data_IF_259006432568
#
_entry.id   IF_259006432568
#
_cell.length_a   1.000
_cell.length_b   1.000
_cell.length_c   1.000
_cell.angle_alpha   90.00
_cell.angle_beta   90.00
_cell.angle_gamma   90.00
#
_symmetry.space_group_name_H-M   'P 1'
#
loop_
_entity.id
_entity.type
_entity.pdbx_description
1 polymer ?
#
# COMPACT_ATOMS: atom_id res chain seq x y z
N UNK A 1 -10.45 25.95 -15.39
CA UNK A 1 -10.98 26.70 -16.30
C UNK A 1 -9.66 26.36 -17.43
N UNK A 2 -10.45 25.33 -18.19
CA UNK A 2 -9.69 24.67 -19.61
C UNK A 2 -8.76 25.51 -20.43
N UNK A 3 -7.59 25.51 -20.82
CA UNK A 3 -6.74 26.58 -21.64
C UNK A 3 -6.28 27.60 -21.32
N UNK A 4 -6.42 27.87 -20.20
CA UNK A 4 -5.25 28.63 -19.27
C UNK A 4 -4.68 28.16 -18.14
N UNK A 5 -3.90 28.22 -18.55
CA UNK A 5 -2.00 28.03 -17.18
C UNK A 5 -1.29 29.21 -16.39
N UNK A 6 -0.99 29.10 -15.83
CA UNK A 6 -0.19 30.29 -15.28
C UNK A 6 1.38 29.30 -14.62
N UNK A 7 2.81 29.87 -15.14
CA UNK A 7 3.61 29.54 -14.37
C UNK A 7 4.15 30.80 -13.79
N UNK A 8 4.77 30.43 -12.62
CA UNK A 8 5.03 31.42 -11.44
C UNK A 8 6.31 30.84 -10.88
N UNK A 9 7.07 31.78 -10.40
CA UNK A 9 8.32 31.53 -9.90
C UNK A 9 7.50 32.15 -8.29
N UNK A 10 8.16 31.34 -7.43
CA UNK A 10 7.68 30.93 -5.82
C UNK A 10 8.74 32.30 -5.21
N UNK A 11 10.13 32.32 -5.67
CA UNK A 11 11.03 32.64 -4.97
C UNK A 11 11.05 34.38 -5.14
N UNK A 12 10.71 34.50 -6.56
CA UNK A 12 10.38 35.84 -7.18
C UNK A 12 9.11 36.39 -6.93
N UNK A 13 8.18 35.38 -6.52
CA UNK A 13 6.53 35.80 -6.19
C UNK A 13 6.11 36.49 -7.52
N UNK A 14 6.21 36.10 -8.75
CA UNK A 14 6.00 36.86 -10.14
C UNK A 14 5.42 35.42 -10.91
N UNK A 15 4.73 36.07 -12.01
CA UNK A 15 4.06 35.40 -12.90
C UNK A 15 5.21 35.47 -14.51
N UNK A 16 6.08 33.83 -14.57
CA UNK A 16 6.69 34.42 -15.46
C UNK A 16 6.13 33.83 -17.03
N UNK A 17 5.21 33.64 -17.55
CA UNK A 17 4.44 33.03 -18.11
C UNK A 17 3.11 32.65 -17.90
N UNK A 18 1.86 33.11 -18.70
CA UNK A 18 0.78 32.38 -19.07
C UNK A 18 0.85 31.95 -20.63
N UNK A 19 0.12 31.15 -20.39
CA UNK A 19 -0.67 29.76 -21.45
C UNK A 19 -1.96 29.99 -21.71
N UNK A 20 -2.37 30.55 -22.77
CA UNK A 20 -4.14 30.69 -23.29
C UNK A 20 -4.00 30.27 -24.56
N UNK A 21 -4.69 28.83 -24.29
CA UNK A 21 -4.95 28.12 -26.06
C UNK A 21 -5.86 28.24 -26.75
N UNK A 22 -6.86 29.48 -25.57
CA UNK A 22 -8.31 29.44 -25.99
C UNK A 22 -9.57 29.52 -24.95
N UNK A 23 -10.44 30.03 -24.62
CA UNK A 23 -11.72 29.93 -24.23
C UNK A 23 -12.64 28.83 -24.89
N UNK A 24 -12.65 27.16 -23.66
CA UNK A 24 -13.43 26.47 -23.21
C UNK A 24 -14.30 26.24 -22.89
N UNK A 25 -15.65 26.16 -23.15
CA UNK A 25 -17.17 26.15 -22.19
C UNK A 25 -16.68 25.86 -20.86
N UNK A 26 -17.27 26.63 -19.63
CA UNK A 26 -17.11 25.27 -18.64
C UNK A 26 -18.23 24.68 -18.63
N UNK A 27 -17.78 23.17 -17.98
CA UNK A 27 -18.90 22.37 -18.16
C UNK A 27 -20.39 22.49 -17.13
N UNK A 28 -21.89 22.40 -17.57
CA UNK A 28 -22.68 22.94 -17.78
C UNK A 28 -23.27 22.73 -16.32
N UNK A 29 -22.89 21.58 -15.42
CA UNK A 29 -23.33 20.83 -14.21
C UNK A 29 -22.50 20.93 -13.25
N UNK A 30 -23.40 20.70 -11.73
CA UNK A 30 -22.68 20.95 -10.70
C UNK A 30 -22.19 19.81 -9.91
N UNK A 31 -20.95 19.70 -9.50
CA UNK A 31 -20.40 18.52 -8.88
C UNK A 31 -20.59 18.32 -7.25
N UNK A 32 -21.54 19.51 -7.01
CA UNK A 32 -22.07 19.46 -5.74
C UNK A 32 -22.20 18.11 -4.62
N UNK A 33 -21.52 17.35 -4.21
CA UNK A 33 -21.67 15.99 -3.35
C UNK A 33 -21.69 16.22 -2.25
N UNK A 34 -22.46 17.16 -1.24
CA UNK A 34 -22.04 17.67 -0.10
C UNK A 34 -23.65 16.92 0.67
N UNK A 35 -23.96 16.59 1.61
CA UNK A 35 -25.05 16.41 1.57
C UNK A 35 -26.43 17.61 2.18
N UNK A 36 -25.96 18.52 2.28
CA UNK A 36 -27.09 19.49 1.90
C UNK A 36 -27.25 19.96 0.56
N UNK A 37 -26.55 19.63 -0.32
CA UNK A 37 -27.26 19.73 -1.66
C UNK A 37 -27.94 18.91 -2.27
N UNK A 38 -27.85 17.63 -2.01
CA UNK A 38 -28.21 16.64 -1.97
C UNK A 38 -30.03 16.21 -1.71
N UNK A 39 -30.93 16.31 -2.62
CA UNK A 39 -32.44 16.38 -2.94
C UNK A 39 -32.78 15.60 -1.91
N UNK A 40 -32.70 13.78 -1.78
CA UNK A 40 -32.67 12.72 -1.32
C UNK A 40 -31.78 12.36 -1.09
N UNK A 41 -31.55 11.21 0.25
CA UNK A 41 -30.58 10.57 0.78
C UNK A 41 -31.14 9.32 1.13
N UNK A 42 -31.01 7.91 0.68
CA UNK A 42 -31.38 6.54 1.52
C UNK A 42 -31.73 6.66 3.06
N UNK A 43 -32.73 5.89 3.38
CA UNK A 43 -33.07 5.75 4.19
C UNK A 43 -33.67 4.19 5.43
N UNK A 44 -33.05 3.54 4.44
CA UNK A 44 -32.73 2.20 4.62
C UNK A 44 -31.93 1.94 5.50
N UNK A 45 -30.80 2.59 5.68
CA UNK A 45 -29.50 2.25 6.41
C UNK A 45 -29.76 1.93 7.45
N UNK A 46 -29.71 0.95 8.05
CA UNK A 46 -29.62 0.19 9.80
C UNK A 46 -28.49 0.64 10.35
N UNK A 47 -28.43 1.10 11.60
CA UNK A 47 -27.20 1.43 12.95
C UNK A 47 -26.37 0.15 12.67
N UNK A 48 -24.44 0.07 12.29
CA UNK A 48 -24.43 -1.06 12.93
C UNK A 48 -23.20 -0.29 14.35
N UNK A 49 -23.64 -1.22 15.29
CA UNK A 49 -22.58 -0.89 16.49
C UNK A 49 -21.19 -1.62 16.08
N UNK A 50 -19.97 -1.22 16.60
CA UNK A 50 -19.01 -2.11 16.64
C UNK A 50 -18.34 -2.08 18.43
N UNK A 51 -18.34 -2.78 19.07
CA UNK A 51 -17.99 -2.19 20.62
C UNK A 51 -16.99 -3.43 20.77
N UNK A 52 -16.45 -2.97 21.86
CA UNK A 52 -15.39 -3.90 22.59
C UNK A 52 -15.61 -3.64 24.15
N UNK A 53 -16.51 -4.59 25.13
CA UNK A 53 -17.19 -4.03 26.14
C UNK A 53 -15.95 -4.59 27.31
N UNK A 54 -14.62 -5.28 26.92
CA UNK A 54 -13.47 -5.15 27.85
C UNK A 54 -12.50 -4.57 27.33
N UNK A 55 -12.48 -3.53 26.40
CA UNK A 55 -11.90 -2.54 25.64
C UNK A 55 -11.01 -3.36 24.69
N UNK A 56 -9.76 -2.88 24.20
CA UNK A 56 -9.05 -3.58 22.85
C UNK A 56 -8.41 -4.43 23.31
N UNK A 57 -7.83 -5.51 22.76
CA UNK A 57 -6.84 -6.40 22.79
C UNK A 57 -5.13 -6.02 22.76
N UNK A 58 -5.25 -5.14 22.02
CA UNK A 58 -3.60 -4.30 22.03
C UNK A 58 -3.66 -4.05 23.49
N UNK A 59 -2.27 -3.34 23.52
CA UNK A 59 -1.15 -2.53 24.55
C UNK A 59 -0.49 -1.70 24.01
N UNK A 60 -1.13 -0.71 24.54
CA UNK A 60 0.14 0.83 24.11
C UNK A 60 0.71 1.91 25.03
N UNK A 61 2.31 1.30 24.58
CA UNK A 61 3.20 2.34 25.43
C UNK A 61 3.60 3.36 25.07
N UNK A 62 3.77 4.69 25.12
CA UNK A 62 3.69 5.65 24.11
C UNK A 62 3.56 4.95 22.68
N UNK A 63 4.33 4.61 21.31
CA UNK A 63 4.36 4.09 20.62
C UNK A 63 4.62 2.89 20.41
N UNK A 64 5.11 2.22 21.05
CA UNK A 64 5.19 0.86 21.65
C UNK A 64 3.64 0.26 21.58
N UNK A 65 3.62 -1.07 20.26
CA UNK A 65 2.13 -1.11 20.20
C UNK A 65 2.51 -2.99 20.67
N UNK A 66 1.72 -3.86 21.06
CA UNK A 66 1.47 -5.17 21.39
C UNK A 66 0.09 -5.51 21.39
N UNK A 67 -0.24 -6.91 20.19
CA UNK A 67 -1.54 -7.33 20.10
C UNK A 67 -1.20 -8.64 19.49
N UNK A 68 -1.70 -9.54 20.52
CA UNK A 68 -2.06 -11.30 19.60
C UNK A 68 -0.31 -11.45 18.77
N UNK A 69 0.60 -11.48 19.85
CA UNK A 69 1.95 -11.45 19.37
C UNK A 69 2.71 -10.80 18.93
N UNK A 70 2.38 -9.87 18.24
CA UNK A 70 3.04 -8.83 17.07
C UNK A 70 3.36 -7.58 18.66
N UNK A 71 4.91 -7.40 17.95
CA UNK A 71 5.29 -6.10 18.92
C UNK A 71 5.98 -5.14 17.52
N UNK A 72 5.65 -3.76 17.68
CA UNK A 72 6.08 -3.20 16.80
C UNK A 72 5.68 -1.89 17.47
N UNK A 73 6.39 -0.87 16.55
CA UNK A 73 6.63 0.92 17.28
C UNK A 73 5.79 1.30 16.18
N UNK A 74 5.06 2.41 16.08
CA UNK A 74 4.45 3.35 15.53
C UNK A 74 5.61 4.43 15.59
N UNK A 75 5.88 5.03 13.92
CA UNK A 75 6.53 6.13 13.98
C UNK A 75 5.91 7.41 12.80
N UNK A 76 6.29 8.50 13.08
CA UNK A 76 5.77 9.55 11.77
C UNK A 76 6.86 10.30 11.12
N UNK A 77 7.03 10.83 10.12
CA UNK A 77 7.60 11.87 9.54
C UNK A 77 6.54 12.73 8.67
N UNK A 78 7.06 13.89 8.25
CA UNK A 78 6.02 15.15 7.61
C UNK A 78 6.50 14.70 6.07
N UNK A 79 7.30 13.89 5.36
CA UNK A 79 7.50 13.95 4.15
C UNK A 79 6.65 12.32 4.17
N UNK A 80 6.64 10.83 4.62
CA UNK A 80 6.34 9.80 4.71
C UNK A 80 5.02 9.65 4.90
N UNK A 81 4.80 10.64 6.16
CA UNK A 81 2.81 9.79 6.99
C UNK A 81 3.54 8.46 8.30
N UNK A 82 3.06 7.63 8.38
CA UNK A 82 2.94 6.44 9.00
C UNK A 82 4.08 5.76 8.85
N UNK A 83 5.13 5.43 9.42
CA UNK A 83 6.27 4.65 9.49
C UNK A 83 5.95 3.33 10.44
N UNK A 84 6.41 2.34 10.29
CA UNK A 84 6.46 1.07 11.28
C UNK A 84 7.88 0.99 11.55
N UNK A 85 8.12 0.28 12.89
CA UNK A 85 9.70 0.27 13.17
C UNK A 85 9.28 -1.07 14.34
N UNK A 86 11.11 -2.13 13.84
CA UNK A 86 11.00 -3.26 14.66
C UNK A 86 9.82 -3.96 14.70
N UNK A 87 9.02 -4.19 13.58
CA UNK A 87 8.25 -5.32 13.52
C UNK A 87 8.41 -6.83 13.87
N UNK A 88 8.13 -7.53 15.37
CA UNK A 88 8.82 -8.93 15.22
C UNK A 88 7.07 -9.62 15.76
N UNK A 89 7.32 -10.84 15.56
CA UNK A 89 6.04 -11.43 16.32
C UNK A 89 6.45 -12.98 17.37
N UNK A 90 6.06 -12.70 18.64
CA UNK A 90 6.44 -13.26 20.07
C UNK A 90 6.11 -14.84 19.55
N UNK A 91 6.72 -15.65 19.35
CA UNK A 91 6.97 -17.20 19.35
C UNK A 91 7.97 -18.38 20.10
N UNK A 92 7.82 -19.24 20.86
CA UNK A 92 8.93 -19.57 21.36
C UNK A 92 9.51 -19.41 22.78
N UNK A 93 8.85 -17.64 23.12
CA UNK A 93 9.23 -17.02 24.52
C UNK A 93 10.28 -15.70 24.35
N UNK A 94 10.22 -15.67 23.04
CA UNK A 94 11.29 -14.08 22.30
C UNK A 94 10.25 -13.90 21.14
N UNK A 95 10.73 -12.55 20.81
CA UNK A 95 10.10 -11.97 19.82
C UNK A 95 11.34 -11.80 18.70
N UNK A 96 10.27 -12.63 17.44
CA UNK A 96 11.29 -13.12 16.54
C UNK A 96 11.11 -11.79 15.31
N UNK A 97 12.57 -10.95 14.86
CA UNK A 97 12.75 -9.87 14.15
C UNK A 97 11.98 -10.34 12.67
N UNK A 98 11.00 -9.24 11.74
CA UNK A 98 10.48 -9.40 10.31
C UNK A 98 10.92 -8.31 9.64
N UNK A 99 10.69 -6.99 10.27
CA UNK A 99 11.02 -5.88 9.08
C UNK A 99 11.81 -4.54 10.64
N UNK A 100 12.72 -4.11 10.13
CA UNK A 100 12.99 -2.98 11.02
C UNK A 100 12.55 -1.87 10.63
N UNK A 101 12.09 -1.06 9.60
CA UNK A 101 11.37 -0.31 9.26
C UNK A 101 10.49 -0.77 7.75
N UNK A 102 9.03 0.09 7.42
CA UNK A 102 8.51 0.00 6.63
C UNK A 102 7.80 1.34 6.26
N UNK A 103 8.05 2.08 5.30
CA UNK A 103 6.98 3.22 4.92
C UNK A 103 6.90 3.37 3.67
N UNK A 104 6.17 4.65 3.10
CA UNK A 104 5.79 4.59 1.82
C UNK A 104 6.89 5.62 1.37
N UNK A 105 8.06 5.61 0.62
CA UNK A 105 8.93 5.97 -0.24
C UNK A 105 8.69 7.07 -1.09
N UNK A 106 8.18 7.04 -1.84
CA UNK A 106 7.52 7.63 -3.17
C UNK A 106 6.42 7.14 -3.56
N UNK A 107 5.61 8.21 -4.06
CA UNK A 107 4.27 8.06 -4.67
C UNK A 107 4.20 9.09 -5.96
N UNK A 108 4.06 8.70 -7.10
CA UNK A 108 3.88 9.51 -8.31
C UNK A 108 2.26 9.30 -9.44
N UNK A 109 1.69 10.55 -9.48
CA UNK A 109 0.22 10.68 -10.32
C UNK A 109 0.92 10.68 -11.41
N UNK A 110 1.17 10.20 -12.92
CA UNK A 110 1.44 10.93 -14.20
C UNK A 110 0.12 10.95 -14.60
N UNK A 111 -0.31 11.92 -15.51
CA UNK A 111 -1.23 12.02 -16.41
C UNK A 111 -1.16 12.00 -17.57
N UNK A 112 -1.53 10.77 -18.76
CA UNK A 112 -1.88 10.38 -19.70
C UNK A 112 -2.63 11.65 -21.32
N UNK A 113 -2.62 12.99 -20.18
CA UNK A 113 -2.87 14.01 -21.64
C UNK A 113 -1.94 14.98 -21.95
N UNK A 114 -1.55 14.80 -22.91
CA UNK A 114 -0.41 15.64 -24.25
C UNK A 114 -1.23 16.94 -23.92
N UNK A 115 -2.07 17.59 -23.79
CA UNK A 115 -2.68 19.15 -24.10
C UNK A 115 -2.35 20.03 -23.28
N UNK A 116 -1.93 20.85 -23.08
CA UNK A 116 -1.64 22.20 -22.50
C UNK A 116 -2.21 22.05 -21.46
N UNK A 117 -0.94 22.33 -20.04
CA UNK A 117 -1.04 22.34 -19.06
C UNK A 117 -1.66 20.84 -18.29
N UNK A 118 -2.10 19.65 -19.21
CA UNK A 118 -1.81 18.68 -18.47
C UNK A 118 -0.88 18.06 -18.60
N UNK A 119 0.08 17.79 -19.73
CA UNK A 119 1.22 17.00 -20.08
C UNK A 119 2.04 17.20 -19.04
N UNK A 120 2.11 18.30 -18.28
CA UNK A 120 3.01 18.39 -16.77
C UNK A 120 2.58 17.64 -15.81
N UNK A 121 1.20 17.50 -15.58
CA UNK A 121 0.52 16.76 -14.10
C UNK A 121 1.62 15.40 -14.25
N UNK A 122 2.32 15.19 -13.05
CA UNK A 122 2.97 14.27 -12.95
C UNK A 122 3.70 14.60 -11.11
N UNK A 123 2.33 14.73 -10.23
CA UNK A 123 2.68 14.90 -8.87
C UNK A 123 3.88 13.87 -8.22
N UNK A 124 4.75 14.14 -7.67
CA UNK A 124 5.20 13.30 -6.72
C UNK A 124 4.98 13.89 -5.11
N UNK A 125 3.52 12.73 -4.86
CA UNK A 125 3.01 13.23 -3.50
C UNK A 125 3.84 13.44 -2.21
N UNK A 126 4.66 12.30 -2.38
CA UNK A 126 5.38 12.25 -0.87
C UNK A 126 6.70 13.09 -1.37
N UNK A 127 7.39 12.96 -2.29
CA UNK A 127 8.80 14.15 -2.34
C UNK A 127 8.45 15.53 -2.90
N UNK A 128 7.79 15.64 -3.27
CA UNK A 128 7.15 17.48 -3.90
C UNK A 128 6.05 17.98 -2.71
N UNK A 129 5.30 17.62 -2.19
CA UNK A 129 4.40 18.02 -0.75
C UNK A 129 4.49 17.20 -0.01
N UNK A 130 4.86 16.22 0.86
CA UNK A 130 4.48 15.55 2.02
C UNK A 130 3.64 15.08 2.55
N UNK A 131 3.21 13.60 2.79
CA UNK A 131 2.30 12.94 2.47
C UNK A 131 1.84 13.15 4.07
N UNK A 132 2.52 13.40 5.02
CA UNK A 132 2.65 13.72 6.58
C UNK A 132 2.01 15.05 6.77
N UNK A 133 3.06 15.95 5.91
CA UNK A 133 2.30 16.97 6.52
C UNK A 133 1.15 17.33 5.61
N UNK A 134 0.61 16.91 4.89
CA UNK A 134 -0.99 16.79 3.97
C UNK A 134 -2.18 15.73 4.68
N UNK A 135 -1.63 14.98 5.89
CA UNK A 135 -2.77 14.12 7.03
C UNK A 135 -3.98 14.86 7.22
N UNK A 136 -4.78 13.83 7.27
CA UNK A 136 -5.91 14.40 8.05
C UNK A 136 -6.29 14.32 9.40
N UNK A 137 -6.77 15.17 10.10
CA UNK A 137 -7.28 14.54 12.03
C UNK A 137 -8.19 13.85 11.72
N UNK A 138 -8.52 12.62 12.11
CA UNK A 138 -9.16 11.42 11.74
C UNK A 138 -10.41 11.36 13.13
N UNK A 139 -11.70 11.34 12.13
CA UNK A 139 -13.03 11.69 13.18
C UNK A 139 -13.09 10.23 13.50
N UNK A 140 -14.09 9.97 14.98
CA UNK A 140 -14.58 8.55 15.27
C UNK A 140 -16.01 8.58 14.87
N UNK A 141 -15.98 7.46 14.41
CA UNK A 141 -17.26 7.14 14.03
C UNK A 141 -17.69 7.50 12.30
N UNK A 142 -16.73 8.27 11.97
CA UNK A 142 -16.76 8.70 10.86
C UNK A 142 -15.62 8.11 9.71
N UNK A 143 -14.19 8.29 10.14
CA UNK A 143 -12.87 7.72 9.35
C UNK A 143 -12.92 6.58 10.03
N UNK A 144 -13.04 6.39 11.46
CA UNK A 144 -12.65 5.10 11.93
C UNK A 144 -13.61 4.76 12.93
N UNK A 145 -14.13 3.51 13.00
CA UNK A 145 -15.41 2.78 13.57
C UNK A 145 -15.15 2.14 14.31
N UNK A 146 -15.46 1.85 15.35
CA UNK A 146 -15.70 0.84 16.79
C UNK A 146 -14.50 1.52 17.82
N UNK A 147 -13.60 0.71 18.51
CA UNK A 147 -12.47 1.01 19.66
C UNK A 147 -11.46 1.56 19.14
N UNK A 148 -11.26 2.91 19.03
CA UNK A 148 -10.36 3.52 18.61
C UNK A 148 -9.14 4.19 19.53
N UNK A 149 -7.65 3.55 19.24
CA UNK A 149 -6.54 4.30 20.07
C UNK A 149 -6.01 5.51 19.26
N UNK A 150 -6.47 6.48 18.86
CA UNK A 150 -5.58 7.66 18.63
C UNK A 150 -4.05 7.81 18.51
N UNK A 151 -3.28 8.36 17.42
CA UNK A 151 -2.13 8.85 17.65
C UNK A 151 -2.06 10.14 17.05
N UNK A 152 -1.03 11.45 17.64
CA UNK A 152 -0.90 12.47 17.04
C UNK A 152 -0.02 12.81 16.52
N UNK A 153 0.68 13.69 15.46
CA UNK A 153 1.69 13.89 14.84
C UNK A 153 2.21 15.15 15.21
N UNK A 154 3.45 15.56 15.62
CA UNK A 154 4.27 16.70 16.05
C UNK A 154 5.03 17.00 15.04
N UNK A 155 4.60 17.89 14.03
CA UNK A 155 5.36 18.40 13.18
C UNK A 155 5.77 19.95 13.24
N UNK A 156 6.62 20.20 12.35
CA UNK A 156 6.74 22.19 12.15
C UNK A 156 6.57 22.72 11.09
N UNK A 157 5.92 24.08 11.03
CA UNK A 157 5.34 24.29 9.89
C UNK A 157 6.59 25.40 9.25
N UNK A 158 6.26 26.01 7.92
CA UNK A 158 7.40 26.60 7.52
C UNK A 158 7.94 27.79 8.14
N UNK A 159 7.79 28.13 9.89
CA UNK A 159 8.42 29.15 10.19
C UNK A 159 8.99 28.11 11.22
N UNK A 160 9.20 27.01 11.14
CA UNK A 160 9.80 26.01 12.19
C UNK A 160 8.91 26.06 13.98
N UNK A 161 7.80 26.32 13.46
CA UNK A 161 6.77 26.37 14.51
C UNK A 161 6.11 25.28 15.07
N UNK A 162 6.02 24.34 16.40
CA UNK A 162 5.71 22.92 15.92
C UNK A 162 4.32 23.28 16.58
N UNK A 163 3.91 22.00 15.64
CA UNK A 163 2.40 21.81 15.81
C UNK A 163 1.72 20.53 15.68
N UNK A 164 0.61 20.18 16.10
CA UNK A 164 0.19 18.96 16.04
C UNK A 164 -1.23 18.85 15.47
N UNK A 165 -1.27 17.93 14.73
CA UNK A 165 -2.04 17.45 14.01
C UNK A 165 -2.49 16.02 15.17
N UNK A 166 -3.89 16.61 15.26
CA UNK A 166 -4.90 15.66 16.20
C UNK A 166 -5.14 14.18 15.74
N UNK A 167 -5.06 13.45 16.25
CA UNK A 167 -6.25 12.20 15.37
C UNK A 167 -5.23 11.75 14.05
N UNK A 168 -3.77 12.13 14.08
CA UNK A 168 -2.78 11.45 12.80
C UNK A 168 -3.31 10.25 12.51
N UNK A 169 -2.81 9.04 13.19
CA UNK A 169 -3.34 7.78 12.65
C UNK A 169 -4.08 6.83 14.13
N UNK A 170 -4.95 6.38 13.55
CA UNK A 170 -6.16 5.33 14.01
C UNK A 170 -5.12 4.55 14.14
N UNK A 171 -5.47 3.57 15.68
CA UNK A 171 -5.29 2.12 15.59
C UNK A 171 -6.55 1.47 16.01
N UNK A 172 -6.79 0.12 15.75
CA UNK A 172 -8.28 -0.57 16.42
C UNK A 172 -7.89 -2.18 15.52
N UNK A 173 -8.67 -3.24 16.48
CA UNK A 173 -8.76 -4.44 16.00
C UNK A 173 -9.60 -4.73 15.35
N UNK A 174 -10.09 -5.47 14.36
CA UNK A 174 -11.53 -5.86 13.69
C UNK A 174 -11.50 -7.14 13.49
N UNK A 175 -12.73 -7.83 13.59
CA UNK A 175 -12.55 -9.17 13.16
C UNK A 175 -12.93 -9.27 11.95
N UNK A 176 -12.54 -10.39 11.51
CA UNK A 176 -11.71 -10.71 9.77
C UNK A 176 -12.41 -12.20 9.34
N UNK A 177 -13.57 -12.67 10.42
CA UNK A 177 -14.23 -14.19 9.33
C UNK A 177 -13.68 -14.92 10.15
N UNK A 178 -13.80 -15.94 9.18
CA UNK A 178 -12.76 -17.13 9.49
C UNK A 178 -11.43 -17.25 8.97
N UNK A 179 -10.14 -17.89 10.15
CA UNK A 179 -8.90 -17.83 10.78
C UNK A 179 -8.73 -19.51 10.00
N UNK A 180 -9.38 -20.25 10.52
CA UNK A 180 -9.12 -21.90 9.78
C UNK A 180 -10.75 -22.28 10.62
N UNK A 181 -10.71 -23.00 9.89
CA UNK A 181 -12.26 -24.41 9.65
C UNK A 181 -11.58 -25.64 9.21
N UNK A 182 -11.92 -26.72 9.47
CA UNK A 182 -12.03 -27.89 9.34
C UNK A 182 -13.34 -28.73 9.52
N UNK A 183 -13.93 -29.88 9.04
CA UNK A 183 -14.69 -30.74 9.63
C UNK A 183 -14.48 -32.34 8.35
N UNK A 184 -14.24 -32.92 9.82
CA UNK A 184 -13.39 -34.29 9.64
C UNK A 184 -14.92 -35.27 9.55
N UNK A 185 -15.31 -35.44 8.03
CA UNK A 185 -16.44 -36.39 8.03
C UNK A 185 -16.07 -38.24 8.81
N UNK A 186 -14.68 -38.12 8.81
CA UNK A 186 -14.37 -39.30 9.15
C UNK A 186 -15.02 -39.73 10.60
N UNK A 187 -14.74 -38.39 11.72
CA UNK A 187 -14.83 -38.35 13.28
C UNK A 187 -15.92 -37.88 13.47
N UNK A 188 -16.38 -37.02 12.45
CA UNK A 188 -17.88 -36.04 12.61
C UNK A 188 -17.80 -34.74 13.21
N UNK A 189 -16.38 -34.47 13.94
CA UNK A 189 -16.10 -33.78 14.44
C UNK A 189 -15.92 -32.37 13.50
N UNK A 190 -15.96 -31.02 14.22
CA UNK A 190 -15.77 -29.67 12.91
C UNK A 190 -15.06 -28.36 14.17
N UNK A 191 -13.59 -27.98 13.72
CA UNK A 191 -13.32 -27.57 14.49
C UNK A 191 -13.16 -25.59 13.54
N UNK A 192 -13.44 -24.94 14.28
CA UNK A 192 -13.29 -23.64 13.76
C UNK A 192 -12.83 -22.46 14.45
N UNK A 193 -11.94 -21.15 13.98
CA UNK A 193 -11.38 -20.01 14.42
C UNK A 193 -11.78 -19.29 14.01
N UNK A 194 -12.07 -18.13 14.98
CA UNK A 194 -12.59 -16.55 14.28
C UNK A 194 -11.07 -15.55 13.64
N UNK A 195 -11.11 -15.09 12.94
CA UNK A 195 -9.66 -14.17 12.40
C UNK A 195 -10.32 -13.12 13.09
N UNK A 196 -8.92 -12.01 13.93
CA UNK A 196 -8.98 -10.37 13.56
C UNK A 196 -7.68 -9.93 12.57
N UNK A 197 -7.43 -8.81 13.06
CA UNK A 197 -6.72 -8.16 12.14
C UNK A 197 -6.38 -6.74 12.94
N UNK A 198 -4.85 -6.55 13.50
CA UNK A 198 -4.59 -5.00 14.16
C UNK A 198 -4.67 -4.12 12.68
N UNK A 199 -5.66 -3.09 12.51
CA UNK A 199 -5.68 -2.24 11.76
C UNK A 199 -4.55 -0.94 12.59
N UNK A 200 -3.23 -0.14 11.81
CA UNK A 200 -2.50 0.92 11.61
C UNK A 200 -3.08 1.80 10.71
N UNK A 201 -3.83 3.60 10.98
CA UNK A 201 -3.77 3.44 9.26
C UNK A 201 -3.88 4.98 9.17
N UNK A 202 -3.69 5.95 8.66
CA UNK A 202 -3.64 7.37 8.58
C UNK A 202 -4.53 7.81 6.92
N UNK A 203 -4.64 8.81 7.27
CA UNK A 203 -5.58 9.42 5.47
C UNK A 203 -4.88 10.62 5.30
N UNK A 204 -4.58 11.43 4.25
CA UNK A 204 -3.77 11.96 3.19
C UNK A 204 -4.94 12.93 2.35
N UNK A 205 -4.86 14.35 1.84
CA UNK A 205 -5.26 14.67 0.87
C UNK A 205 -4.26 15.39 0.32
N UNK A 206 -4.80 14.66 -0.80
CA UNK A 206 -3.04 16.13 -1.98
C UNK A 206 -4.01 16.24 -2.89
N UNK A 207 -4.34 17.54 -2.72
CA UNK A 207 -5.46 18.76 -3.92
C UNK A 207 -6.47 18.18 -3.84
N UNK A 208 -6.78 17.21 -4.91
CA UNK A 208 -7.79 16.66 -5.42
C UNK A 208 -8.33 15.33 -4.78
N UNK A 209 -7.41 14.24 -4.42
CA UNK A 209 -7.32 12.78 -3.90
C UNK A 209 -6.81 13.18 -2.69
N UNK A 210 -8.01 11.52 -1.99
CA UNK A 210 -7.47 11.13 -0.92
C UNK A 210 -7.04 9.69 -0.76
N UNK A 211 -6.02 9.53 -0.08
CA UNK A 211 -5.48 8.58 -0.05
C UNK A 211 -5.26 7.87 1.75
N UNK A 212 -5.97 6.60 1.65
CA UNK A 212 -6.03 6.04 3.05
C UNK A 212 -4.78 4.93 2.83
N UNK A 213 -4.04 4.92 3.45
CA UNK A 213 -2.58 4.17 4.00
C UNK A 213 -3.09 2.95 4.72
N UNK A 214 -3.51 1.94 4.99
CA UNK A 214 -3.84 0.69 6.39
C UNK A 214 -2.97 -0.31 5.86
N UNK A 215 -2.17 -0.45 7.31
CA UNK A 215 -1.27 -1.64 7.56
C UNK A 215 -2.18 -2.48 8.30
N UNK A 216 -2.04 -3.79 8.07
CA UNK A 216 -3.28 -4.82 8.73
C UNK A 216 -1.58 -5.83 9.21
N UNK A 217 -1.79 -6.23 10.49
CA UNK A 217 -1.27 -7.43 11.01
C UNK A 217 -2.64 -8.37 11.07
N UNK A 218 -2.16 -9.92 10.42
CA UNK A 218 -2.65 -10.95 11.04
C UNK A 218 -2.73 -12.26 12.33
N UNK A 219 -3.40 -12.54 12.95
CA UNK A 219 -2.98 -13.37 13.77
C UNK A 219 -2.31 -14.75 13.42
N UNK A 220 -2.49 -14.79 11.96
CA UNK A 220 -1.16 -16.15 10.90
C UNK A 220 -0.40 -15.74 10.93
N UNK A 221 0.23 -14.65 11.00
CA UNK A 221 1.74 -13.64 10.82
C UNK A 221 1.23 -13.13 10.16
N UNK A 222 0.37 -12.96 8.86
CA UNK A 222 0.30 -11.91 7.69
C UNK A 222 0.14 -10.37 8.31
N UNK A 223 1.11 -9.91 7.40
CA UNK A 223 1.01 -8.26 7.26
C UNK A 223 0.83 -8.25 5.70
N UNK A 224 0.03 -6.56 5.84
CA UNK A 224 -0.51 -6.41 4.19
C UNK A 224 -0.62 -4.66 4.55
N UNK A 225 -0.60 -4.14 3.29
CA UNK A 225 -0.37 -3.00 3.16
C UNK A 225 -2.06 -2.68 2.14
N UNK A 226 -2.86 -2.05 2.41
CA UNK A 226 -3.74 -1.48 1.42
C UNK A 226 -4.01 -0.02 1.59
N UNK A 227 -4.00 0.44 -0.14
CA UNK A 227 -4.10 2.06 -0.13
C UNK A 227 -5.80 1.77 -0.86
N UNK A 228 -6.22 2.70 -0.31
CA UNK A 228 -7.88 2.91 -0.68
C UNK A 228 -7.87 4.20 -1.31
N UNK A 229 -8.20 4.81 -2.11
CA UNK A 229 -7.98 5.48 -3.31
C UNK A 229 -9.14 6.49 -2.94
N UNK A 230 -9.43 7.92 -3.00
CA UNK A 230 -10.77 8.03 -3.27
C UNK A 230 -10.89 9.79 -3.60
N UNK A 231 -11.96 10.35 -3.55
CA UNK A 231 -11.69 11.84 -3.75
C UNK A 231 -12.32 12.12 -5.31
N UNK A 232 -11.74 13.37 -5.48
CA UNK A 232 -12.05 14.17 -6.75
C UNK A 232 -11.38 14.06 -7.57
N UNK A 233 -11.90 13.38 -8.94
CA UNK A 233 -10.78 13.51 -10.24
C UNK A 233 -10.77 14.76 -10.57
N UNK A 234 -8.98 14.73 -11.00
CA UNK A 234 -8.36 16.04 -11.76
C UNK A 234 -9.26 16.29 -13.12
N UNK A 235 -10.07 17.09 -13.68
CA UNK A 235 -10.63 17.27 -14.80
C UNK A 235 -10.09 18.28 -15.80
N UNK A 236 -10.66 17.94 -17.03
CA UNK A 236 -10.64 19.06 -17.88
C UNK A 236 -12.01 19.68 -18.75
N UNK A 237 -11.94 20.05 -19.72
CA UNK A 237 -13.39 20.23 -20.16
C UNK A 237 -12.99 20.34 -21.84
N UNK A 238 -14.37 20.33 -22.41
CA UNK A 238 -13.99 19.70 -24.26
C UNK A 238 -15.19 20.72 -24.29
N UNK A 239 -15.53 21.28 -25.34
CA UNK A 239 -16.71 21.67 -26.10
C UNK A 239 -17.97 20.46 -26.34
N UNK A 240 -19.03 21.41 -26.74
CA UNK A 240 -19.98 20.47 -26.89
C UNK A 240 -19.62 19.34 -28.28
N UNK A 241 -19.90 18.48 -27.96
CA UNK A 241 -19.76 16.85 -28.86
C UNK A 241 -18.41 16.62 -28.93
N UNK A 242 -17.56 17.43 -28.48
CA UNK A 242 -16.02 16.76 -28.23
C UNK A 242 -15.92 15.55 -27.39
N UNK A 243 -14.63 15.11 -27.70
CA UNK A 243 -14.33 13.86 -26.91
C UNK A 243 -12.81 13.66 -26.85
N UNK A 244 -12.34 12.93 -26.22
CA UNK A 244 -10.47 12.91 -25.91
C UNK A 244 -9.96 11.67 -25.79
N UNK A 245 -9.31 11.09 -26.60
CA UNK A 245 -8.53 9.92 -26.76
C UNK A 245 -8.03 9.53 -25.56
N UNK A 246 -7.58 10.37 -24.73
CA UNK A 246 -6.79 10.64 -23.17
C UNK A 246 -7.21 10.53 -22.36
N UNK A 247 -8.34 10.46 -21.73
CA UNK A 247 -9.35 10.19 -21.14
C UNK A 247 -10.67 9.69 -21.21
N UNK A 248 -11.94 9.97 -20.41
CA UNK A 248 -13.14 9.58 -20.31
C UNK A 248 -13.96 10.53 -20.01
N UNK A 249 -15.32 10.69 -20.83
CA UNK A 249 -16.26 11.50 -20.50
C UNK A 249 -17.01 11.12 -19.46
N UNK A 250 -17.21 12.28 -17.81
CA UNK A 250 -17.87 11.62 -16.98
C UNK A 250 -19.31 12.55 -16.38
N UNK A 251 -19.23 13.73 -17.21
CA UNK A 251 -20.28 14.52 -17.49
C UNK A 251 -20.36 15.27 -18.60
N UNK A 252 -21.43 16.01 -18.95
CA UNK A 252 -21.74 17.05 -20.06
C UNK A 252 -20.64 18.05 -20.63
N UNK A 253 -19.53 17.79 -20.94
CA UNK A 253 -18.59 18.82 -21.53
C UNK A 253 -17.25 18.62 -20.19
N UNK A 254 -17.33 17.72 -19.84
CA UNK A 254 -16.65 17.54 -18.49
C UNK A 254 -15.40 16.17 -18.60
N UNK A 255 -14.67 15.76 -18.35
CA UNK A 255 -13.43 14.38 -19.16
C UNK A 255 -12.58 14.59 -17.79
N UNK A 256 -12.32 13.39 -17.71
CA UNK A 256 -11.16 13.44 -16.49
C UNK A 256 -10.23 12.51 -17.62
N UNK A 257 -8.96 12.85 -17.47
CA UNK A 257 -7.80 12.01 -18.20
C UNK A 257 -7.52 11.01 -17.47
N UNK A 258 -6.93 9.75 -18.27
CA UNK A 258 -6.45 8.73 -17.75
C UNK A 258 -5.08 9.17 -17.06
N UNK A 259 -5.06 8.27 -15.93
CA UNK A 259 -3.74 8.48 -14.97
C UNK A 259 -3.74 6.99 -14.14
N UNK A 260 -2.34 7.05 -13.86
CA UNK A 260 -2.14 6.00 -13.05
C UNK A 260 -1.29 6.31 -12.07
N UNK A 261 -2.00 5.71 -10.61
CA UNK A 261 -0.91 6.12 -9.57
C UNK A 261 -0.17 5.14 -9.03
N UNK A 262 1.31 5.51 -8.48
CA UNK A 262 2.38 4.90 -8.28
C UNK A 262 2.65 4.73 -6.88
N UNK A 263 2.75 3.93 -6.43
CA UNK A 263 3.82 3.48 -5.04
C UNK A 263 4.66 2.61 -5.05
N UNK A 264 5.74 3.48 -4.30
CA UNK A 264 6.70 2.54 -3.61
C UNK A 264 6.71 2.52 -2.34
N UNK A 265 6.80 1.29 -1.82
CA UNK A 265 7.38 0.93 -0.18
C UNK A 265 8.75 0.94 -0.37
N UNK A 266 9.18 1.38 1.12
CA UNK A 266 10.40 0.68 1.46
C UNK A 266 9.99 -0.10 2.83
N UNK A 267 11.13 -1.34 2.54
CA UNK A 267 10.90 -2.88 3.42
C UNK A 267 12.20 -2.90 3.47
N UNK A 268 12.71 -2.29 5.01
CA UNK A 268 13.55 -2.49 5.46
C UNK A 268 14.01 -3.82 6.57
N UNK A 269 14.21 -4.88 5.87
CA UNK A 269 13.84 -6.14 6.26
C UNK A 269 14.61 -6.35 7.18
N UNK A 270 13.99 -7.71 8.22
CA UNK A 270 14.86 -8.51 9.24
C UNK A 270 14.38 -9.70 9.50
N UNK A 271 14.22 -9.97 8.58
CA UNK A 271 14.03 -11.83 8.68
C UNK A 271 14.43 -12.37 9.99
N UNK A 272 14.54 -12.87 11.09
CA UNK A 272 15.15 -13.37 12.49
C UNK A 272 17.02 -12.57 11.91
N UNK A 273 16.54 -11.24 11.91
CA UNK A 273 18.06 -10.74 11.71
C UNK A 273 18.41 -9.78 10.66
N UNK A 274 19.50 -9.55 10.20
CA UNK A 274 19.96 -8.31 9.03
C UNK A 274 20.70 -9.63 8.48
N UNK A 275 21.31 -10.37 8.60
CA UNK A 275 21.32 -11.96 7.49
C UNK A 275 20.31 -12.29 6.58
N UNK A 276 20.00 -11.63 5.30
CA UNK A 276 18.88 -11.94 4.56
C UNK A 276 19.18 -11.51 2.92
N UNK A 277 18.65 -13.21 2.65
CA UNK A 277 18.45 -13.23 1.12
C UNK A 277 17.19 -13.03 0.32
N UNK A 278 17.36 -12.51 -0.57
CA UNK A 278 15.72 -12.07 -1.85
C UNK A 278 15.76 -13.39 -2.64
N UNK A 279 14.83 -14.27 -2.65
CA UNK A 279 14.51 -15.17 -3.72
C UNK A 279 13.16 -14.99 -4.99
N UNK A 280 13.36 -14.82 -5.86
CA UNK A 280 12.53 -15.25 -7.03
C UNK A 280 12.16 -16.59 -7.00
N UNK A 281 10.84 -16.65 -7.05
CA UNK A 281 9.96 -18.10 -7.10
C UNK A 281 9.05 -18.32 -8.08
N UNK A 282 9.18 -18.88 -9.08
CA UNK A 282 8.62 -18.47 -10.55
C UNK A 282 7.76 -20.15 -10.27
N UNK A 283 7.08 -20.43 -10.66
CA UNK A 283 6.22 -21.88 -11.18
C UNK A 283 6.53 -22.30 -12.58
N UNK A 284 7.11 -23.61 -13.09
CA UNK A 284 7.27 -23.93 -13.75
C UNK A 284 6.47 -25.34 -14.08
N UNK A 285 5.70 -25.38 -15.51
CA UNK A 285 5.09 -27.31 -15.57
C UNK A 285 6.74 -28.02 -16.05
N UNK A 286 6.06 -29.51 -15.79
CA UNK A 286 7.26 -30.40 -16.01
C UNK A 286 6.63 -30.79 -17.46
N UNK A 287 7.65 -30.57 -18.47
CA UNK A 287 7.17 -31.40 -19.76
C UNK A 287 6.83 -32.89 -19.45
N UNK A 288 5.65 -33.23 -20.37
CA UNK A 288 5.60 -34.75 -20.33
C UNK A 288 6.83 -35.46 -20.36
N UNK A 289 6.44 -36.91 -20.23
CA UNK A 289 7.42 -37.75 -20.28
C UNK A 289 7.62 -39.29 -19.55
N UNK A 290 8.47 -39.86 -19.25
CA UNK A 290 8.42 -41.04 -18.27
C UNK A 290 8.13 -41.12 -16.91
N UNK A 291 8.69 -39.93 -16.72
CA UNK A 291 8.50 -39.20 -14.69
C UNK A 291 7.14 -38.29 -14.81
N UNK A 292 6.50 -37.99 -16.18
CA UNK A 292 5.17 -36.80 -15.85
C UNK A 292 4.58 -37.60 -17.21
N UNK A 293 4.04 -38.79 -16.95
CA UNK A 293 3.07 -39.56 -18.24
C UNK A 293 2.37 -38.88 -18.32
N UNK A 294 1.43 -38.52 -17.20
CA UNK A 294 0.02 -37.78 -17.03
C UNK A 294 0.17 -36.00 -17.32
N UNK A 295 1.30 -35.58 -17.51
CA UNK A 295 1.43 -34.05 -18.03
C UNK A 295 0.84 -33.34 -17.18
N UNK A 296 0.73 -33.54 -15.72
CA UNK A 296 0.47 -32.39 -14.98
C UNK A 296 1.11 -32.14 -13.81
N UNK A 297 2.09 -32.43 -14.14
CA UNK A 297 3.33 -32.39 -13.24
C UNK A 297 3.31 -30.60 -13.07
N UNK A 298 3.99 -29.93 -11.62
CA UNK A 298 5.03 -28.45 -11.94
C UNK A 298 5.32 -28.47 -10.60
N UNK A 299 6.36 -27.78 -10.90
CA UNK A 299 7.53 -27.18 -10.01
C UNK A 299 7.96 -26.15 -9.47
N UNK A 300 8.21 -25.73 -7.90
CA UNK A 300 8.65 -24.25 -8.29
C UNK A 300 10.42 -23.95 -8.64
N UNK A 301 10.86 -23.30 -8.74
CA UNK A 301 11.98 -22.94 -8.92
C UNK A 301 12.60 -21.44 -8.26
N UNK A 302 13.29 -21.57 -7.29
CA UNK A 302 13.85 -20.45 -6.74
C UNK A 302 14.86 -19.96 -6.66
N UNK A 303 14.98 -18.88 -7.12
CA UNK A 303 16.70 -18.03 -7.65
C UNK A 303 17.27 -17.40 -6.67
N UNK A 304 17.97 -17.13 -5.99
CA UNK A 304 19.01 -16.37 -5.40
C UNK A 304 18.78 -15.09 -5.84
N UNK A 305 18.60 -13.70 -5.92
CA UNK A 305 18.94 -12.75 -6.03
C UNK A 305 20.18 -12.22 -5.24
N UNK A 306 21.19 -11.59 -6.29
CA UNK A 306 22.61 -11.89 -5.51
C UNK A 306 23.30 -10.47 -5.53
N UNK A 307 23.27 -9.73 -6.47
CA UNK A 307 22.70 -8.57 -6.54
C UNK A 307 22.00 -7.23 -7.03
N UNK A 308 22.48 -6.01 -7.16
CA UNK A 308 21.25 -5.15 -6.91
C UNK A 308 20.44 -5.47 -8.59
N UNK A 309 21.97 -5.19 -9.39
CA UNK A 309 21.42 -5.58 -11.14
C UNK A 309 20.18 -6.63 -11.28
N UNK A 310 20.84 -7.80 -10.59
CA UNK A 310 19.96 -9.05 -10.70
C UNK A 310 18.41 -8.78 -9.77
N UNK A 311 18.72 -8.05 -9.02
CA UNK A 311 17.14 -7.87 -7.91
C UNK A 311 16.45 -7.13 -8.45
N UNK A 312 16.29 -6.40 -9.75
CA UNK A 312 15.26 -5.34 -10.31
C UNK A 312 14.43 -6.19 -11.17
N UNK A 313 13.59 -6.51 -10.65
CA UNK A 313 12.23 -7.74 -10.90
C UNK A 313 11.22 -7.16 -11.23
N UNK A 314 10.48 -8.07 -12.41
CA UNK A 314 8.84 -7.43 -12.57
C UNK A 314 7.95 -8.58 -12.03
N UNK A 315 6.93 -8.28 -11.38
CA UNK A 315 5.64 -9.17 -11.15
C UNK A 315 5.81 -10.13 -12.65
N UNK A 316 5.46 -10.91 -13.04
CA UNK A 316 4.69 -12.39 -13.40
C UNK A 316 3.75 -13.03 -13.49
N UNK A 317 2.50 -13.04 -13.66
CA UNK A 317 1.31 -13.27 -13.32
C UNK A 317 1.44 -14.84 -14.04
N UNK A 318 2.06 -15.10 -15.10
CA UNK A 318 1.83 -16.01 -15.79
C UNK A 318 2.43 -17.10 -15.22
N UNK A 319 3.58 -17.22 -14.24
CA UNK A 319 4.75 -18.06 -13.48
C UNK A 319 4.09 -17.83 -12.05
N UNK A 320 2.91 -17.13 -11.92
CA UNK A 320 2.55 -16.77 -10.37
C UNK A 320 4.02 -16.43 -9.71
N UNK A 321 4.54 -15.75 -9.86
CA UNK A 321 5.82 -15.19 -9.42
C UNK A 321 5.44 -14.70 -8.12
N UNK A 322 6.94 -14.68 -7.51
CA UNK A 322 6.62 -14.14 -6.02
C UNK A 322 8.25 -13.78 -5.66
N UNK A 323 8.01 -13.00 -4.52
CA UNK A 323 9.85 -12.64 -3.76
C UNK A 323 9.75 -13.61 -2.36
N UNK A 324 11.04 -13.97 -2.24
CA UNK A 324 10.77 -14.86 -0.61
C UNK A 324 12.32 -14.33 0.25
N UNK A 325 11.81 -13.43 1.19
CA UNK A 325 12.62 -12.91 1.76
C UNK A 325 12.86 -13.49 2.87
N UNK A 326 14.70 -14.43 3.34
CA UNK A 326 15.09 -15.17 3.70
C UNK A 326 15.69 -15.18 4.82
N UNK A 327 16.55 -15.69 5.81
CA UNK A 327 17.10 -16.09 6.62
C UNK A 327 18.23 -17.48 6.40
N UNK A 328 19.23 -17.55 5.68
CA UNK A 328 19.82 -18.64 5.13
C UNK A 328 20.14 -19.34 6.59
N UNK A 329 20.62 -18.48 7.48
CA UNK A 329 21.21 -19.33 8.44
C UNK A 329 20.33 -19.72 9.67
N UNK A 330 19.44 -19.23 9.43
CA UNK A 330 17.84 -19.90 10.50
C UNK A 330 17.29 -20.73 10.15
N UNK A 331 17.00 -21.87 10.25
CA UNK A 331 16.61 -23.03 9.90
C UNK A 331 14.96 -22.92 10.81
N UNK A 332 14.07 -23.93 10.49
CA UNK A 332 12.69 -24.02 10.86
C UNK A 332 13.18 -25.62 11.15
N UNK A 333 12.26 -25.86 12.00
CA UNK A 333 12.25 -27.68 12.03
C UNK A 333 12.02 -28.85 11.36
N UNK A 334 11.97 -28.16 9.91
CA UNK A 334 12.08 -28.77 8.82
C UNK A 334 13.31 -29.13 8.02
N UNK A 335 14.42 -28.39 8.54
CA UNK A 335 15.74 -28.06 7.85
C UNK A 335 15.44 -27.04 6.94
N UNK A 336 14.23 -26.16 6.63
CA UNK A 336 14.08 -25.01 5.17
C UNK A 336 14.35 -23.63 6.44
N UNK A 337 15.42 -22.74 5.57
CA UNK A 337 15.18 -21.08 5.86
C UNK A 337 13.73 -20.88 6.06
N UNK A 338 13.48 -19.92 7.53
CA UNK A 338 12.46 -19.08 7.82
C UNK A 338 12.44 -18.07 6.75
N UNK A 339 11.63 -17.32 6.33
CA UNK A 339 11.27 -16.69 5.67
C UNK A 339 9.91 -15.79 5.74
N UNK A 340 9.67 -14.83 5.05
CA UNK A 340 8.44 -14.29 4.46
C UNK A 340 8.43 -14.16 3.32
N UNK A 341 7.15 -14.29 2.41
CA UNK A 341 7.10 -14.24 0.95
C UNK A 341 5.83 -12.75 0.87
N UNK A 342 6.66 -12.05 -0.10
CA UNK A 342 5.84 -11.15 -0.79
C UNK A 342 5.32 -11.24 -2.18
N UNK A 343 3.89 -10.89 -1.71
CA UNK A 343 2.56 -11.67 -2.76
C UNK A 343 2.24 -10.10 -3.16
N UNK A 344 2.51 -10.09 -4.27
CA UNK A 344 2.27 -8.63 -5.77
C UNK A 344 0.35 -8.86 -5.36
N UNK A 345 -0.18 -7.16 -5.24
CA UNK A 345 -1.60 -7.23 -5.69
C UNK A 345 -1.55 -6.97 -6.38
N UNK A 346 -3.18 -5.95 -7.05
CA UNK A 346 -2.92 -5.38 -8.25
C UNK A 346 -0.98 -4.30 -8.59
N UNK A 347 -0.59 -4.38 -9.86
CA UNK A 347 0.62 -4.23 -10.63
C UNK A 347 0.37 -3.56 -11.88
N UNK A 348 0.93 -2.77 -12.18
CA UNK A 348 0.95 -2.41 -13.37
C UNK A 348 2.32 -1.18 -13.90
N UNK A 349 2.34 -1.57 -15.34
CA UNK A 349 4.23 -0.36 -15.36
C UNK A 349 3.49 1.10 -15.83
N UNK A 350 4.26 1.99 -15.86
CA UNK A 350 4.08 3.45 -16.54
C UNK A 350 4.03 2.74 -18.39
N UNK A 351 2.23 3.11 -18.56
CA UNK A 351 2.18 3.35 -19.97
C UNK A 351 2.46 4.71 -20.63
N UNK A 352 3.68 5.43 -20.44
CA UNK A 352 4.48 6.19 -20.45
C UNK A 352 5.00 5.79 -21.44
N UNK A 353 5.64 6.81 -22.73
CA UNK A 353 7.69 6.46 -22.63
C UNK A 353 8.27 6.47 -21.95
N UNK A 354 9.41 5.41 -22.46
CA UNK A 354 10.46 5.81 -21.30
C UNK A 354 11.41 6.92 -21.61
N UNK A 355 11.11 7.95 -22.30
CA UNK A 355 11.91 9.31 -23.00
C UNK A 355 11.10 10.84 -22.01
N UNK A 356 9.61 10.04 -21.40
CA UNK A 356 9.06 11.61 -20.67
C UNK A 356 9.87 11.98 -19.23
N UNK A 357 9.72 13.25 -19.04
CA UNK A 357 10.45 13.79 -18.28
C UNK A 357 10.43 13.31 -16.95
N UNK A 358 8.88 12.96 -16.71
CA UNK A 358 8.77 11.59 -15.10
C UNK A 358 9.26 10.67 -15.17
N UNK A 359 9.36 9.96 -16.06
CA UNK A 359 10.06 8.47 -15.75
C UNK A 359 11.41 9.07 -15.85
N UNK A 360 12.42 9.53 -16.25
CA UNK A 360 13.38 10.01 -16.07
C UNK A 360 13.31 10.62 -14.39
N UNK A 361 12.36 10.98 -13.88
CA UNK A 361 12.44 11.63 -12.44
C UNK A 361 12.43 10.12 -11.15
N UNK A 362 11.22 9.42 -12.06
CA UNK A 362 10.66 8.07 -11.58
C UNK A 362 11.36 6.92 -11.92
N UNK A 363 12.37 6.74 -12.04
CA UNK A 363 13.19 5.56 -12.44
C UNK A 363 12.52 4.38 -11.72
N UNK A 364 12.47 4.49 -10.32
CA UNK A 364 11.70 3.58 -9.75
C UNK A 364 10.43 2.60 -10.32
N UNK A 365 10.06 3.06 -11.47
CA UNK A 365 9.00 2.75 -11.33
C UNK A 365 8.81 1.77 -13.11
N UNK A 366 10.16 1.56 -13.15
CA UNK A 366 10.77 0.91 -13.96
C UNK A 366 10.77 -0.88 -14.08
N UNK A 367 10.53 -1.25 -12.22
CA UNK A 367 10.29 -2.61 -12.00
C UNK A 367 9.42 -2.47 -10.83
N UNK A 368 8.66 -3.28 -10.65
CA UNK A 368 7.83 -3.96 -9.33
C UNK A 368 8.79 -3.74 -8.12
N UNK A 369 9.76 -4.98 -8.14
CA UNK A 369 11.01 -5.26 -7.31
C UNK A 369 12.49 -4.63 -7.40
N UNK A 370 12.86 -4.00 -6.29
CA UNK A 370 13.93 -3.96 -6.14
C UNK A 370 15.00 -4.01 -4.99
N UNK A 371 15.65 -4.38 -4.87
CA UNK A 371 16.79 -4.78 -3.87
C UNK A 371 17.82 -4.04 -3.38
N UNK A 372 18.18 -3.32 -2.36
CA UNK A 372 19.50 -2.70 -2.43
C UNK A 372 19.78 -3.42 -0.62
N UNK A 373 21.29 -3.85 -0.96
CA UNK A 373 21.83 -3.03 0.80
C UNK A 373 21.33 -2.09 1.80
N UNK A 374 21.11 -2.00 2.56
CA UNK A 374 20.73 -1.12 3.59
C UNK A 374 22.25 -0.04 3.55
N UNK A 375 21.45 0.97 3.40
CA UNK A 375 22.37 2.30 3.57
C UNK A 375 21.72 3.11 4.23
N UNK A 376 21.84 3.91 5.26
CA UNK A 376 21.39 5.37 6.17
C UNK A 376 20.52 6.26 5.71
N UNK A 377 21.19 6.87 4.13
CA UNK A 377 21.19 8.03 3.94
C UNK A 377 20.09 7.30 2.55
N UNK A 378 19.90 6.19 2.14
CA UNK A 378 18.82 5.42 0.92
C UNK A 378 17.54 5.58 1.26
N UNK A 379 16.99 6.55 1.46
CA UNK A 379 15.43 6.42 1.92
C UNK A 379 14.03 6.46 1.41
N UNK A 380 14.22 7.56 -0.63
CA UNK A 380 13.38 7.88 -0.99
C UNK A 380 13.43 7.02 -2.53
N UNK A 381 12.77 6.58 -2.75
CA UNK A 381 13.08 5.92 -4.63
C UNK A 381 13.24 7.35 -5.12
N UNK A 382 12.69 8.05 -5.37
CA UNK A 382 12.85 8.98 -6.03
C UNK A 382 14.01 10.34 -6.13
N UNK A 383 14.86 10.08 -4.59
CA UNK A 383 15.69 10.61 -4.69
C UNK A 383 15.30 11.98 -2.97
N UNK A 384 16.32 12.82 -2.81
CA UNK A 384 16.10 13.43 -1.73
C UNK A 384 14.60 14.89 -2.23
N UNK A 385 15.27 15.36 -3.55
CA UNK A 385 15.04 16.82 -3.62
C UNK A 385 14.15 16.59 -5.54
N UNK A 386 12.64 15.82 -5.42
CA UNK A 386 12.10 15.29 -6.69
C UNK A 386 11.66 16.83 -7.21
N UNK A 387 11.43 17.63 -7.08
CA UNK A 387 10.64 19.06 -7.52
C UNK A 387 11.10 19.22 -8.35
N UNK A 388 11.17 19.19 -9.22
CA UNK A 388 12.02 19.69 -10.41
C UNK A 388 13.99 19.18 -11.10
N UNK A 389 13.61 18.22 -10.06
CA UNK A 389 14.76 16.95 -10.33
C UNK A 389 14.88 16.96 -11.57
N UNK A 390 15.28 16.79 -12.03
CA UNK A 390 16.23 16.41 -13.91
C UNK A 390 16.16 15.36 -14.41
N UNK A 391 16.21 14.29 -13.07
CA UNK A 391 15.84 12.79 -12.95
C UNK A 391 17.10 12.20 -13.14
N UNK A 392 16.87 10.90 -12.97
CA UNK A 392 18.60 9.76 -12.35
C UNK A 392 19.22 9.62 -11.23
N UNK A 393 18.13 10.34 -10.24
CA UNK A 393 18.61 9.96 -8.48
C UNK A 393 17.69 9.44 -8.32
N UNK A 394 17.90 8.33 -6.65
CA UNK A 394 17.28 7.25 -5.72
C UNK A 394 17.64 5.82 -6.33
N UNK A 395 16.58 5.28 -6.04
CA UNK A 395 16.91 3.32 -7.02
C UNK A 395 17.75 3.47 -8.09
N UNK A 396 17.42 4.34 -9.13
CA UNK A 396 18.32 3.82 -10.63
C UNK A 396 19.91 3.88 -10.03
N UNK A 397 20.55 5.60 -9.64
CA UNK A 397 21.37 6.18 -9.34
C UNK A 397 21.77 4.69 -8.18
N UNK A 398 21.23 4.45 -6.84
CA UNK A 398 21.90 3.59 -6.30
C UNK A 398 22.15 2.40 -6.39
N UNK A 399 21.79 1.54 -7.37
CA UNK A 399 21.76 0.13 -8.11
C UNK A 399 22.69 0.02 -9.21
N UNK A 400 23.55 1.55 -9.21
CA UNK A 400 24.91 1.38 -10.49
C UNK A 400 25.84 1.06 -9.71
N UNK A 401 26.07 0.93 -8.59
CA UNK A 401 27.08 0.31 -7.96
C UNK A 401 26.65 -1.20 -7.56
N UNK A 402 25.39 -1.72 -7.80
CA UNK A 402 25.25 -3.33 -8.09
C UNK A 402 25.91 -3.99 -6.83
N UNK A 403 25.86 -4.18 -5.79
CA UNK A 403 26.28 -4.26 -4.55
C UNK A 403 25.45 -5.47 -4.26
N UNK A 404 26.22 -5.92 -3.61
CA UNK A 404 25.40 -7.88 -2.69
C UNK A 404 24.62 -7.22 -1.65
N UNK A 405 23.37 -8.08 -2.54
CA UNK A 405 22.20 -8.26 -1.16
C UNK A 405 22.06 -9.79 -1.04
N UNK A 406 22.80 -10.24 -1.21
CA UNK A 406 22.81 -12.18 -0.52
C UNK A 406 23.41 -11.63 0.63
N UNK A 407 22.72 -12.93 1.79
CA UNK A 407 23.26 -13.06 2.77
C UNK A 407 23.62 -11.26 3.57
N UNK A 408 22.73 -10.61 3.56
CA UNK A 408 22.92 -8.99 4.00
C UNK A 408 22.42 -8.34 4.51
N UNK A 409 22.19 -7.00 5.00
CA UNK A 409 21.11 -6.49 5.59
C UNK A 409 20.61 -5.67 4.25
N UNK A 410 19.63 -5.97 3.85
CA UNK A 410 18.87 -5.69 2.50
C UNK A 410 17.48 -4.78 3.07
N UNK A 411 16.88 -3.75 1.36
CA UNK A 411 16.23 -3.41 1.62
C UNK A 411 15.01 -3.98 0.51
N UNK A 412 14.12 -3.88 0.74
CA UNK A 412 13.40 -4.20 -0.07
C UNK A 412 12.03 -2.75 -0.57
N UNK A 413 12.24 -2.69 -2.23
CA UNK A 413 11.54 -1.55 -2.29
C UNK A 413 10.61 -2.24 -3.70
N UNK A 414 8.77 -1.94 -3.13
CA UNK A 414 8.37 -2.55 -4.27
C UNK A 414 7.33 -1.54 -4.61
N UNK A 415 7.03 -1.45 -5.80
CA UNK A 415 6.98 -0.85 -6.78
C UNK A 415 5.42 -1.20 -7.12
N UNK A 416 4.62 -0.57 -6.99
CA UNK A 416 2.50 -1.29 -7.67
C UNK A 416 2.15 -0.15 -8.20
N UNK A 417 1.43 -0.04 -9.08
CA UNK A 417 0.37 0.73 -9.01
C UNK A 417 -0.88 0.57 -9.55
N UNK A 418 -2.25 1.45 -9.59
CA UNK A 418 -3.39 1.49 -9.85
C UNK A 418 -3.45 2.13 -11.39
N UNK A 419 -4.09 1.48 -12.14
CA UNK A 419 -4.05 2.28 -13.48
C UNK A 419 -6.00 2.64 -14.12
N UNK A 420 -6.09 3.73 -13.52
CA UNK A 420 -7.37 4.67 -13.71
C UNK A 420 -7.42 5.16 -15.13
N UNK A 421 -8.38 4.52 -15.48
CA UNK A 421 -9.32 5.20 -17.06
C UNK A 421 -10.43 5.32 -15.94
N UNK A 422 -10.79 6.13 -15.79
CA UNK A 422 -12.30 6.87 -14.94
C UNK A 422 -13.28 6.94 -15.52
N UNK A 423 -14.77 7.03 -15.09
CA UNK A 423 -15.86 6.49 -15.40
C UNK A 423 -16.90 7.51 -14.49
N UNK A 424 -18.21 7.58 -15.80
CA UNK A 424 -18.89 8.58 -14.63
C UNK A 424 -19.33 8.51 -13.27
N UNK A 425 -19.39 7.44 -12.93
CA UNK A 425 -19.57 6.61 -11.61
C UNK A 425 -18.16 7.05 -10.73
N UNK A 426 -17.40 7.58 -10.99
CA UNK A 426 -16.55 7.91 -10.07
C UNK A 426 -16.51 10.14 -9.76
N UNK A 427 -17.84 10.34 -10.65
CA UNK A 427 -18.31 11.61 -10.61
C UNK A 427 -19.50 11.90 -10.05
N UNK A 428 -19.78 12.78 -9.00
CA UNK A 428 -18.61 13.76 -8.87
C UNK A 428 -17.69 13.58 -7.31
N UNK A 429 -18.10 12.44 -7.03
CA UNK A 429 -16.71 11.97 -5.89
C UNK A 429 -16.27 10.27 -6.38
N UNK A 430 -15.67 10.08 -6.29
CA UNK A 430 -15.13 8.71 -6.62
C UNK A 430 -15.52 7.70 -6.01
N UNK A 431 -16.05 6.26 -5.92
CA UNK A 431 -16.21 5.78 -4.30
C UNK A 431 -14.55 4.59 -4.65
N UNK A 432 -14.15 4.40 -3.24
CA UNK A 432 -13.03 3.65 -2.75
C UNK A 432 -12.49 3.18 -3.91
N UNK A 433 -11.39 2.80 -4.87
CA UNK A 433 -10.58 1.92 -5.57
C UNK A 433 -9.46 1.31 -4.30
N UNK A 434 -8.69 0.37 -4.31
CA UNK A 434 -7.78 -0.62 -3.47
C UNK A 434 -7.13 -1.34 -4.19
N UNK A 435 -5.80 -0.82 -3.53
CA UNK A 435 -4.37 -1.60 -4.16
C UNK A 435 -3.51 -1.80 -3.20
N UNK A 436 -2.80 -3.13 -3.24
CA UNK A 436 -1.35 -2.80 -2.07
C UNK A 436 -0.49 -4.27 -2.45
N UNK A 437 -0.70 -5.13 -1.11
CA UNK A 437 -0.07 -6.47 -1.11
C UNK A 437 0.04 -7.11 -0.44
N UNK A 438 0.69 -7.84 0.23
CA UNK A 438 1.17 -8.48 1.34
C UNK A 438 1.87 -9.13 1.55
N UNK A 439 2.72 -9.50 2.84
CA UNK A 439 4.15 -10.40 3.55
C UNK A 439 3.12 -11.45 4.14
N UNK A 440 3.66 -12.12 4.29
CA UNK A 440 3.01 -13.61 4.73
C UNK A 440 4.07 -14.81 4.88
N UNK A 441 4.34 -15.61 5.79
CA UNK A 441 5.21 -16.20 6.40
C UNK A 441 5.53 -17.56 5.86
N UNK A 442 6.47 -18.17 5.10
CA UNK A 442 6.72 -19.31 4.63
C UNK A 442 8.30 -20.10 5.45
N UNK A 443 7.31 -20.71 6.28
CA UNK A 443 8.59 -21.78 7.01
C UNK A 443 8.82 -20.91 8.16
N UNK A 444 8.80 -19.86 8.58
CA UNK A 444 8.91 -19.16 9.29
C UNK A 444 8.80 -19.33 10.67
N UNK A 445 7.50 -19.99 10.94
CA UNK A 445 7.06 -20.47 12.13
C UNK A 445 6.92 -22.07 11.84
N UNK A 446 7.40 -23.30 12.72
CA UNK A 446 7.12 -24.09 12.82
C UNK A 446 5.89 -25.48 12.63
N UNK A 447 4.93 -24.31 12.65
CA UNK A 447 3.46 -25.18 12.28
C UNK A 447 2.27 -23.48 11.96
N UNK A 448 1.54 -23.84 12.05
CA UNK A 448 0.01 -22.79 11.71
C UNK A 448 0.33 -22.08 13.09
N UNK A 449 0.56 -20.99 13.34
CA UNK A 449 1.10 -20.04 14.40
C UNK A 449 -0.26 -19.31 14.76
N UNK A 450 -1.48 -19.84 14.51
CA UNK A 450 -2.89 -19.73 14.72
C UNK A 450 -3.69 -20.62 15.02
N UNK A 451 -2.52 -21.47 15.79
CA UNK A 451 -3.67 -22.97 16.72
C UNK A 451 -4.29 -22.74 17.35
N UNK A 452 -3.10 -21.72 18.62
CA UNK A 452 -3.53 -21.36 19.71
C UNK A 452 -4.38 -20.25 20.19
N UNK A 453 -5.39 -19.87 18.79
CA UNK A 453 -5.96 -18.94 19.15
C UNK A 453 -7.86 -19.78 19.19
N UNK A 454 -7.90 -19.38 20.72
CA UNK A 454 -9.04 -19.96 21.21
C UNK A 454 -10.03 -20.02 20.55
N UNK A 455 -11.15 -21.11 20.87
CA UNK A 455 -12.93 -21.23 20.26
C UNK A 455 -13.21 -19.33 20.41
N UNK A 456 -14.17 -19.27 19.49
CA UNK A 456 -14.89 -18.03 19.71
C UNK A 456 -16.13 -18.22 20.81
N UNK A 457 -16.48 -17.67 21.57
CA UNK A 457 -17.40 -17.90 22.67
C UNK A 457 -18.90 -17.61 21.78
N UNK A 458 -19.79 -18.69 21.99
CA UNK A 458 -20.91 -17.96 21.23
C UNK A 458 -21.61 -17.20 21.78
N UNK A 459 -22.12 -15.78 21.13
CA UNK A 459 -22.59 -14.86 21.17
C UNK A 459 -24.06 -14.45 22.38
N UNK A 460 -24.78 -16.22 22.26
CA UNK A 460 -25.51 -16.16 23.70
C UNK A 460 -25.55 -17.57 24.37
N UNK A 461 -25.70 -17.26 25.33
CA UNK A 461 -26.04 -18.12 26.25
C UNK A 461 -27.34 -18.69 26.13
N UNK A 462 -27.05 -19.61 25.27
CA UNK A 462 -28.49 -20.93 24.79
C UNK A 462 -28.20 -21.51 23.42
N UNK A 463 -27.17 -21.11 22.04
CA UNK A 463 -27.25 -21.53 20.52
C UNK A 463 -25.74 -22.04 21.01
N UNK A 464 -25.56 -22.83 20.42
CA UNK A 464 -24.17 -23.64 20.02
C UNK A 464 -24.04 -23.55 18.78
N UNK A 465 -22.19 -23.35 18.12
CA UNK A 465 -22.16 -23.69 17.61
C UNK A 465 -21.91 -25.27 18.09
N UNK A 466 -22.91 -26.09 17.25
CA UNK A 466 -23.09 -27.57 17.44
C UNK A 466 -21.64 -27.95 16.82
N UNK A 467 -20.87 -28.82 17.71
CA UNK A 467 -19.95 -30.29 16.76
C UNK A 467 -20.82 -30.89 16.63
N UNK A 468 -21.65 -30.70 15.08
CA UNK A 468 -22.51 -31.32 14.26
C UNK A 468 -21.98 -32.71 14.33
N UNK A 469 -22.78 -33.26 15.23
CA UNK A 469 -23.29 -34.87 14.69
C UNK A 469 -23.70 -34.93 13.48
N UNK A 470 -23.45 -35.51 12.51
CA UNK A 470 -24.06 -35.85 11.06
C UNK A 470 -23.83 -37.31 11.35
#
# INVERSE_FOLDING_TARGET
IEGLSAIVDLNAQRVMKIEDTGAVPIPPESGNYAARYLAEVRQDLKPIEITQPDGPSFVVNGHHVRWQKWDFRIGWTPREGLVLHTVGYEDGGRVRQILYRASLSEMVVPYGDPSSGHYRKNAFDVGEFGVGILANSLTLGCDCLGEIRYFDAVMADAWGVPYTLQNAICLHEEDFGILWKHTDWRTGEAEVRRSRRLVVSFITTVGNYEYGFFWYFYQDGGIQLEVKLTGILATGALRPGETSPYGAMIAPQLYAPSHQHFFNVRLDMSVEGDANTVYEVNTKAVPPGPENPHGNAFRHHSTPLRTESEAQRLVDPSSARYWKIANPAVKNRLGESVAYKLVPGEAVLPFAQPTASFMERAGFLTKHLWVTPFHPDELYASGNYPNQHRGGDGLPRWTMGNRSVEDTDLVVWYTFGHHHIPRPEDWPVMPCAYTGFHLKPVGFFDRNPGLDVPVSPPHTAGDCCPSGDQ
#
